data_IF_448336913707
#
_entry.id   IF_448336913707
#
_cell.length_a   1.000
_cell.length_b   1.000
_cell.length_c   1.000
_cell.angle_alpha   90.00
_cell.angle_beta   90.00
_cell.angle_gamma   90.00
#
_symmetry.space_group_name_H-M   'P 1'
#
loop_
_entity.id
_entity.type
_entity.pdbx_description
1 polymer ?
#
# COMPACT_ATOMS: atom_id res chain seq x y z
N UNK A 1 23.67 17.64 4.42
CA UNK A 1 22.33 16.89 3.63
C UNK A 1 21.60 16.34 4.47
N UNK A 2 20.26 16.29 4.83
CA UNK A 2 19.58 15.17 4.79
C UNK A 2 19.88 14.16 3.71
N UNK A 3 19.80 12.80 4.20
CA UNK A 3 19.96 11.84 3.12
C UNK A 3 18.55 11.71 2.53
N UNK A 4 18.51 12.32 1.53
CA UNK A 4 17.26 12.15 0.40
C UNK A 4 17.89 11.40 -0.97
N UNK A 5 16.26 10.62 -1.04
CA UNK A 5 16.37 9.61 -2.21
C UNK A 5 17.05 10.75 -3.58
N UNK A 6 18.47 9.74 -3.75
CA UNK A 6 19.02 10.38 -4.73
C UNK A 6 18.68 9.65 -6.14
N UNK A 7 17.54 9.34 -6.26
CA UNK A 7 16.78 8.83 -8.10
C UNK A 7 17.65 7.36 -8.78
N UNK A 8 16.83 6.57 -9.65
CA UNK A 8 17.15 5.82 -9.82
C UNK A 8 17.34 5.61 -10.83
N UNK A 9 17.38 4.45 -11.92
CA UNK A 9 17.66 4.74 -13.31
C UNK A 9 16.47 4.14 -14.57
N UNK A 10 16.53 4.18 -15.28
CA UNK A 10 15.34 3.51 -16.35
C UNK A 10 14.97 2.68 -15.97
N UNK A 11 13.72 1.89 -15.68
CA UNK A 11 13.17 1.25 -15.45
C UNK A 11 11.79 0.52 -16.24
N UNK A 12 10.98 1.98 -16.81
CA UNK A 12 10.29 1.21 -17.84
C UNK A 12 10.05 2.42 -18.86
N UNK A 13 9.36 2.02 -20.11
CA UNK A 13 8.88 2.97 -21.09
C UNK A 13 7.72 2.82 -21.47
N UNK A 14 7.24 4.05 -22.13
CA UNK A 14 5.78 3.80 -22.72
C UNK A 14 5.95 4.00 -24.27
N UNK A 15 5.61 3.12 -24.95
CA UNK A 15 5.80 3.09 -26.70
C UNK A 15 4.21 3.25 -26.98
N UNK A 16 4.41 4.43 -28.01
CA UNK A 16 3.26 4.32 -29.06
C UNK A 16 3.46 4.48 -30.19
N UNK A 17 2.92 3.40 -31.17
CA UNK A 17 3.24 3.42 -32.29
C UNK A 17 4.63 3.19 -32.85
N UNK A 18 5.25 2.18 -31.99
CA UNK A 18 6.18 1.97 -32.11
C UNK A 18 7.52 2.96 -31.47
N UNK A 19 7.16 4.22 -31.26
CA UNK A 19 8.19 5.51 -30.54
C UNK A 19 8.07 5.53 -29.22
N UNK A 20 9.02 5.28 -29.29
CA UNK A 20 9.25 5.40 -27.21
C UNK A 20 9.11 7.08 -26.60
N UNK A 21 7.36 7.25 -26.28
CA UNK A 21 7.51 8.17 -25.80
C UNK A 21 7.60 9.25 -24.58
N UNK A 22 7.76 7.80 -23.60
CA UNK A 22 8.58 8.61 -22.15
C UNK A 22 9.22 7.36 -21.69
N UNK A 23 9.86 7.85 -20.40
CA UNK A 23 11.33 7.12 -20.46
C UNK A 23 10.64 7.21 -18.36
N UNK A 24 10.36 6.04 -17.98
CA UNK A 24 10.62 6.42 -16.61
C UNK A 24 11.56 5.49 -15.79
N UNK A 25 12.36 6.16 -14.79
CA UNK A 25 13.43 6.09 -13.96
C UNK A 25 12.54 6.25 -12.76
N UNK A 26 13.69 5.12 -11.87
CA UNK A 26 13.20 4.37 -10.59
C UNK A 26 14.14 3.83 -10.12
N UNK A 27 13.78 3.68 -8.83
CA UNK A 27 14.28 2.27 -8.20
C UNK A 27 13.51 1.10 -7.64
N UNK A 28 14.17 -0.05 -7.69
CA UNK A 28 13.96 -1.48 -7.20
C UNK A 28 14.86 -2.35 -6.28
N UNK A 29 14.23 -2.50 -5.19
CA UNK A 29 14.82 -3.56 -4.05
C UNK A 29 14.07 -4.82 -4.12
N UNK A 30 14.99 -5.73 -4.65
CA UNK A 30 14.43 -6.95 -4.39
C UNK A 30 15.26 -7.75 -3.26
N UNK A 31 14.42 -8.37 -2.28
CA UNK A 31 14.75 -9.46 -1.74
C UNK A 31 14.57 -10.50 -1.30
N UNK A 32 15.47 -11.63 -0.94
CA UNK A 32 14.35 -13.41 -0.37
C UNK A 32 13.77 -12.91 0.11
N UNK A 33 12.65 -14.38 1.07
CA UNK A 33 12.30 -14.45 1.86
C UNK A 33 12.74 -14.05 3.24
N UNK A 34 13.99 -14.57 3.37
CA UNK A 34 14.43 -14.09 4.96
C UNK A 34 14.53 -12.61 5.12
N UNK A 35 14.35 -11.61 3.73
CA UNK A 35 14.48 -10.01 4.18
C UNK A 35 15.80 -9.59 3.51
N UNK A 36 16.57 -10.70 3.43
CA UNK A 36 18.28 -10.29 2.67
C UNK A 36 18.00 -9.44 1.41
N UNK A 37 18.79 -8.65 1.24
CA UNK A 37 18.84 -7.87 -0.47
C UNK A 37 19.16 -9.00 -1.52
N UNK A 38 18.53 -9.40 -2.36
CA UNK A 38 18.90 -10.32 -3.59
C UNK A 38 19.11 -9.52 -4.82
N UNK A 39 18.93 -8.40 -5.00
CA UNK A 39 18.87 -7.40 -5.99
C UNK A 39 18.45 -5.88 -5.89
N UNK A 40 19.29 -5.02 -6.55
CA UNK A 40 18.80 -3.48 -6.71
C UNK A 40 18.98 -3.01 -7.96
N UNK A 41 18.36 -2.22 -8.24
CA UNK A 41 18.15 -1.01 -9.24
C UNK A 41 18.34 0.31 -8.73
N UNK A 42 18.96 1.16 -9.32
CA UNK A 42 18.78 2.61 -8.61
C UNK A 42 19.24 2.68 -7.03
N UNK A 43 18.72 3.92 -6.47
CA UNK A 43 18.90 4.49 -5.26
C UNK A 43 18.18 3.08 -4.40
N UNK A 44 18.84 2.26 -3.66
CA UNK A 44 17.00 1.52 -2.66
C UNK A 44 17.59 1.59 -1.32
N UNK A 45 18.77 2.62 -0.84
CA UNK A 45 19.13 2.87 0.82
C UNK A 45 19.29 4.09 1.01
N UNK A 46 18.78 5.03 0.23
CA UNK A 46 18.22 6.60 0.79
C UNK A 46 16.91 6.54 1.03
N UNK A 47 16.31 6.90 2.00
CA UNK A 47 15.11 7.22 2.80
C UNK A 47 14.11 7.66 1.74
N UNK A 48 12.74 6.95 1.92
CA UNK A 48 11.39 7.26 0.70
C UNK A 48 10.60 7.87 2.15
N UNK A 49 9.70 8.46 1.83
CA UNK A 49 8.24 8.39 2.43
C UNK A 49 7.44 7.09 1.76
N UNK A 50 7.02 6.14 2.15
CA UNK A 50 6.63 4.80 1.34
C UNK A 50 4.61 5.54 0.75
N UNK A 51 4.63 6.57 1.85
CA UNK A 51 3.12 6.61 1.69
C UNK A 51 2.17 5.41 1.91
N UNK A 52 1.28 5.06 1.49
CA UNK A 52 0.10 4.26 1.76
C UNK A 52 0.95 3.23 1.91
N UNK A 53 1.82 2.81 1.37
CA UNK A 53 2.53 1.25 1.72
C UNK A 53 3.18 0.99 3.38
N UNK A 54 2.88 2.13 4.01
CA UNK A 54 3.30 1.93 5.55
C UNK A 54 2.11 1.35 6.35
N UNK A 55 0.94 1.64 5.60
CA UNK A 55 -0.41 1.02 6.30
C UNK A 55 -0.19 -0.45 6.72
N UNK A 56 -0.01 -1.46 6.60
CA UNK A 56 0.51 -2.64 6.32
C UNK A 56 0.92 -2.63 8.16
N UNK A 57 2.30 -2.07 8.30
CA UNK A 57 3.10 -1.91 9.64
C UNK A 57 1.98 -1.19 10.60
N UNK A 58 1.39 -0.06 9.99
CA UNK A 58 0.53 0.31 11.29
C UNK A 58 -0.55 -0.20 11.57
N UNK A 59 -0.74 -1.22 10.92
CA UNK A 59 -1.80 -2.39 11.00
C UNK A 59 -1.49 -3.18 11.95
N UNK A 60 -0.57 -3.13 11.95
CA UNK A 60 0.19 -4.40 12.66
C UNK A 60 0.33 -3.73 14.30
N UNK A 61 1.16 -2.45 14.21
CA UNK A 61 1.35 -1.60 15.35
C UNK A 61 -0.06 -1.20 16.11
N UNK A 62 -1.50 -1.56 15.59
CA UNK A 62 -3.07 -1.33 16.23
C UNK A 62 -2.95 -3.06 17.14
N UNK A 63 -2.43 -4.03 16.37
CA UNK A 63 -3.05 -5.49 16.84
C UNK A 63 -1.96 -5.58 18.59
N UNK A 64 -0.76 -5.08 17.99
CA UNK A 64 0.29 -4.83 19.13
C UNK A 64 -0.27 -4.12 20.58
N UNK A 65 -1.04 -2.76 19.99
CA UNK A 65 -1.98 -2.24 20.83
C UNK A 65 -2.72 -2.71 21.94
N UNK A 66 -2.92 -4.33 20.99
CA UNK A 66 -4.33 -4.91 22.13
C UNK A 66 -5.62 -4.39 21.27
N UNK A 67 -5.77 -3.70 19.98
CA UNK A 67 -6.71 -3.98 19.29
C UNK A 67 -7.28 -5.37 18.31
N UNK A 68 -8.38 -5.78 19.03
CA UNK A 68 -9.22 -6.72 18.40
C UNK A 68 -10.14 -6.62 17.22
N UNK A 69 -9.79 -6.58 16.18
CA UNK A 69 -10.84 -6.49 14.95
C UNK A 69 -11.78 -7.67 15.23
N UNK A 70 -12.91 -7.01 14.87
CA UNK A 70 -14.10 -8.00 15.07
C UNK A 70 -14.20 -8.82 13.85
N UNK A 71 -13.38 -8.45 12.65
CA UNK A 71 -13.71 -9.88 11.48
C UNK A 71 -12.25 -9.36 10.74
N UNK A 72 -11.56 -10.20 9.92
CA UNK A 72 -10.41 -10.09 8.99
C UNK A 72 -10.59 -8.83 8.11
N UNK A 73 -11.77 -8.50 7.68
CA UNK A 73 -12.15 -7.00 7.14
C UNK A 73 -12.12 -6.01 7.82
N UNK A 74 -11.93 -6.00 8.91
CA UNK A 74 -11.77 -5.06 10.25
C UNK A 74 -10.46 -4.62 9.74
N UNK A 75 -9.19 -5.57 10.08
CA UNK A 75 -7.81 -5.65 9.66
C UNK A 75 -7.54 -5.15 7.87
N UNK A 76 -8.42 -5.64 7.45
CA UNK A 76 -8.12 -5.23 5.46
C UNK A 76 -8.41 -3.72 5.32
N UNK A 77 -9.28 -3.37 6.02
CA UNK A 77 -9.96 -2.11 5.85
C UNK A 77 -8.70 -0.86 6.57
N UNK A 78 -8.37 -1.17 7.62
CA UNK A 78 -7.30 -0.86 8.13
C UNK A 78 -6.35 -0.43 7.78
N UNK A 79 -5.64 -1.69 6.93
CA UNK A 79 -4.68 -1.45 5.98
C UNK A 79 -4.32 -0.92 4.46
N UNK A 80 -6.16 -0.45 4.24
CA UNK A 80 -6.74 -0.17 2.73
C UNK A 80 -5.95 1.36 2.54
N UNK A 81 -5.92 1.40 0.96
CA UNK A 81 -6.25 2.88 0.50
C UNK A 81 -6.95 2.67 -0.22
N UNK A 82 -8.86 2.79 0.28
CA UNK A 82 -9.99 2.37 -0.11
C UNK A 82 -10.63 3.66 -1.47
N UNK A 83 -11.17 2.94 -2.01
CA UNK A 83 -11.55 3.95 -3.07
C UNK A 83 -12.78 4.83 -2.58
N UNK A 84 -13.23 4.31 -1.52
CA UNK A 84 -14.83 4.85 -1.22
C UNK A 84 -16.20 4.60 -1.54
N UNK A 85 -16.02 3.42 -2.04
CA UNK A 85 -17.14 2.70 -2.44
C UNK A 85 -18.07 2.37 -1.22
N UNK A 86 -19.23 1.92 -1.07
CA UNK A 86 -20.23 1.84 -0.41
C UNK A 86 -19.73 0.48 0.58
N UNK A 87 -19.14 -0.63 0.03
CA UNK A 87 -18.69 -2.01 1.26
C UNK A 87 -17.40 -1.48 2.06
N UNK A 88 -16.65 -0.32 1.67
CA UNK A 88 -15.28 -0.10 2.45
C UNK A 88 -16.13 0.79 3.34
N UNK A 89 -16.73 1.87 3.03
CA UNK A 89 -17.74 2.78 4.23
C UNK A 89 -18.18 2.08 4.80
N UNK A 90 -19.24 0.29 4.31
CA UNK A 90 -19.76 0.04 5.32
C UNK A 90 -18.24 -0.49 6.60
N UNK A 91 -17.49 -1.04 6.30
CA UNK A 91 -16.40 -1.25 7.14
C UNK A 91 -16.01 -0.78 7.88
N UNK A 92 -15.39 0.92 7.31
CA UNK A 92 -15.07 1.67 8.12
C UNK A 92 -15.90 2.42 9.64
N UNK A 93 -17.10 2.12 9.43
CA UNK A 93 -18.48 1.91 10.28
C UNK A 93 -18.34 0.84 11.37
N UNK A 94 -17.73 -0.44 10.47
CA UNK A 94 -17.87 -1.41 11.48
C UNK A 94 -16.67 -1.35 12.41
N UNK A 95 -15.72 -1.19 12.22
CA UNK A 95 -14.64 -1.07 12.85
C UNK A 95 -14.64 0.35 14.21
N UNK A 96 -15.41 1.18 13.83
CA UNK A 96 -15.46 2.47 14.27
C UNK A 96 -16.73 2.12 15.62
N UNK A 97 -17.76 1.72 15.00
CA UNK A 97 -19.12 0.86 15.68
C UNK A 97 -18.53 0.44 16.97
N UNK A 98 -17.48 -1.18 16.48
CA UNK A 98 -16.71 -2.10 17.56
C UNK A 98 -15.95 -1.35 18.60
N UNK A 99 -15.66 0.06 18.14
CA UNK A 99 -15.11 0.77 19.41
C UNK A 99 -16.24 1.84 20.45
N UNK A 100 -17.02 1.73 19.68
CA UNK A 100 -18.44 2.56 20.56
C UNK A 100 -17.94 4.27 19.90
N UNK A 101 -17.33 4.20 18.61
CA UNK A 101 -17.00 5.91 18.03
C UNK A 101 -17.81 5.75 16.79
N UNK A 102 -18.09 7.12 17.03
CA UNK A 102 -18.44 7.93 15.39
C UNK A 102 -17.83 8.34 14.86
N UNK A 103 -18.13 8.55 13.59
CA UNK A 103 -17.02 9.31 11.72
C UNK A 103 -16.63 10.44 12.62
N UNK A 104 -17.68 11.21 13.10
CA UNK A 104 -16.89 12.83 14.38
C UNK A 104 -15.88 12.85 14.85
N UNK A 105 -14.84 11.30 15.45
CA UNK A 105 -13.65 10.70 15.69
C UNK A 105 -12.79 11.06 14.31
N UNK A 106 -13.22 10.83 12.99
CA UNK A 106 -11.79 10.36 12.01
C UNK A 106 -11.32 12.22 12.07
N UNK A 107 -10.03 12.22 12.13
CA UNK A 107 -9.19 13.36 11.61
C UNK A 107 -8.62 13.20 10.58
N UNK A 108 -8.80 12.55 9.81
CA UNK A 108 -8.63 12.52 8.04
C UNK A 108 -9.29 13.43 7.18
N UNK A 109 -8.97 14.31 6.42
CA UNK A 109 -9.47 15.48 5.82
C UNK A 109 -10.65 14.77 5.14
N UNK A 110 -11.82 15.83 4.88
CA UNK A 110 -13.17 15.47 4.34
C UNK A 110 -12.28 15.25 2.10
N UNK A 111 -13.43 14.62 2.30
CA UNK A 111 -12.87 14.39 0.48
C UNK A 111 -14.53 14.10 0.18
N UNK A 112 -14.15 13.48 -1.59
CA UNK A 112 -15.05 12.48 -1.78
C UNK A 112 -14.34 10.90 -2.47
N UNK A 113 -15.55 10.12 -2.76
CA UNK A 113 -14.89 8.89 -2.93
C UNK A 113 -13.94 9.16 -4.41
N UNK A 114 -12.97 8.65 -4.24
CA UNK A 114 -11.70 8.40 -5.46
C UNK A 114 -12.48 7.32 -6.70
N UNK A 115 -13.33 6.67 -6.61
CA UNK A 115 -13.68 6.06 -7.19
C UNK A 115 -14.82 6.43 -8.12
N UNK A 116 -15.07 6.62 -9.37
CA UNK A 116 -15.86 7.43 -10.29
C UNK A 116 -17.20 7.60 -9.76
N UNK A 117 -17.51 6.04 -9.90
CA UNK A 117 -18.79 5.64 -10.02
C UNK A 117 -19.82 6.01 -8.47
N UNK A 118 -18.87 5.76 -7.19
CA UNK A 118 -19.06 6.02 -6.12
C UNK A 118 -19.06 7.23 -5.85
N UNK A 119 -18.55 8.15 -6.19
CA UNK A 119 -17.94 9.91 -6.27
C UNK A 119 -19.38 10.21 -7.52
N UNK A 120 -19.70 9.99 -8.54
CA UNK A 120 -21.04 10.06 -9.04
C UNK A 120 -22.30 9.79 -8.41
N UNK A 121 -22.57 9.04 -7.75
CA UNK A 121 -23.53 8.40 -6.93
C UNK A 121 -23.59 9.18 -5.64
N UNK A 122 -22.46 10.13 -5.02
CA UNK A 122 -22.45 11.07 -4.00
C UNK A 122 -23.11 12.08 -4.76
N UNK A 123 -22.54 12.63 -5.87
CA UNK A 123 -22.43 14.10 -6.41
C UNK A 123 -24.04 14.43 -7.02
N UNK A 124 -24.30 12.94 -7.46
CA UNK A 124 -25.99 12.94 -7.80
C UNK A 124 -26.89 12.94 -6.82
N UNK A 125 -26.62 12.56 -5.49
CA UNK A 125 -27.88 12.66 -4.73
C UNK A 125 -27.48 13.97 -3.37
N UNK A 126 -26.64 14.83 -4.31
CA UNK A 126 -26.30 16.12 -3.47
C UNK A 126 -25.42 15.98 -2.38
N UNK A 127 -25.01 15.04 -2.33
CA UNK A 127 -23.53 14.76 -1.05
C UNK A 127 -22.65 15.25 -1.14
N UNK A 128 -22.09 16.20 -0.02
CA UNK A 128 -21.34 16.87 0.12
C UNK A 128 -19.53 15.76 0.22
N UNK A 129 -18.28 16.67 0.59
CA UNK A 129 -17.01 15.73 1.02
C UNK A 129 -17.46 15.16 2.64
N UNK A 130 -17.14 14.06 2.92
CA UNK A 130 -16.82 13.37 4.19
C UNK A 130 -15.62 12.68 4.46
N UNK A 131 -15.14 12.80 5.64
CA UNK A 131 -14.25 12.46 6.19
C UNK A 131 -13.96 10.73 6.25
N UNK A 132 -15.06 10.12 5.92
CA UNK A 132 -15.21 8.50 5.64
C UNK A 132 -14.95 8.47 4.27
N UNK A 133 -14.75 9.34 3.33
CA UNK A 133 -14.84 8.93 2.09
C UNK A 133 -13.49 9.09 1.23
N UNK A 134 -12.59 9.87 2.50
CA UNK A 134 -10.90 9.96 2.38
C UNK A 134 -10.26 8.22 2.18
N UNK A 135 -9.64 8.14 1.81
CA UNK A 135 -8.86 6.70 1.10
C UNK A 135 -8.21 5.84 2.39
N UNK A 136 -7.57 7.04 3.16
CA UNK A 136 -6.71 6.69 4.94
C UNK A 136 -8.24 6.71 6.04
N UNK A 137 -9.84 6.47 5.85
CA UNK A 137 -10.39 6.71 7.21
C UNK A 137 -10.28 5.41 7.46
N UNK A 138 -10.58 4.12 7.07
CA UNK A 138 -10.22 2.43 7.43
C UNK A 138 -9.07 2.58 8.68
N UNK A 139 -7.82 3.24 8.08
CA UNK A 139 -6.53 3.24 8.61
C UNK A 139 -7.00 4.52 10.18
N UNK A 140 -7.36 4.80 9.68
CA UNK A 140 -7.46 5.76 10.88
C UNK A 140 -8.81 5.14 11.70
N UNK A 141 -9.69 4.83 11.76
CA UNK A 141 -10.73 4.11 12.13
C UNK A 141 -10.33 2.91 13.35
N UNK A 142 -9.15 2.44 12.51
CA UNK A 142 -8.12 1.18 13.23
C UNK A 142 -7.04 1.94 13.97
N UNK A 143 -6.64 3.03 14.02
CA UNK A 143 -5.70 3.87 14.74
C UNK A 143 -6.77 4.26 16.07
N UNK A 144 -8.01 4.85 15.91
CA UNK A 144 -8.97 5.30 17.31
C UNK A 144 -9.48 4.15 17.71
N UNK A 145 -9.30 3.11 16.75
CA UNK A 145 -10.34 1.28 17.94
C UNK A 145 -8.78 1.27 18.45
N UNK A 146 -7.78 1.43 18.44
CA UNK A 146 -6.14 1.17 19.21
C UNK A 146 -6.21 1.47 20.41
N UNK A 147 -6.16 3.40 20.58
CA UNK A 147 -6.61 4.10 21.35
C UNK A 147 -7.40 3.78 22.11
N UNK A 148 -8.69 3.26 21.81
CA UNK A 148 -9.70 3.03 22.72
C UNK A 148 -9.36 1.70 23.64
N UNK A 149 -8.76 0.88 22.67
CA UNK A 149 -8.65 -0.51 23.81
C UNK A 149 -7.61 -0.29 24.70
N UNK A 150 -6.86 0.85 24.75
CA UNK A 150 -5.93 1.18 25.87
C UNK A 150 -6.17 2.87 26.66
N UNK A 151 -7.41 3.20 26.38
CA UNK A 151 -7.51 3.88 27.31
C UNK A 151 -6.67 5.76 26.93
N UNK A 152 -6.46 5.41 25.58
CA UNK A 152 -5.55 6.57 25.26
C UNK A 152 -6.45 7.86 24.47
N UNK A 153 -5.70 9.27 24.22
CA UNK A 153 -7.07 10.02 23.84
C UNK A 153 -6.82 10.41 22.62
N UNK A 154 -7.87 9.85 22.42
CA UNK A 154 -8.69 10.28 21.03
C UNK A 154 -8.19 11.24 20.16
N UNK A 155 -7.74 12.43 20.65
CA UNK A 155 -8.21 13.80 20.29
C UNK A 155 -6.86 14.02 19.40
N UNK A 156 -5.87 13.32 20.26
CA UNK A 156 -4.12 13.12 19.60
C UNK A 156 -3.82 12.20 19.18
N UNK A 157 -4.26 10.88 19.13
CA UNK A 157 -3.96 10.12 18.30
C UNK A 157 -3.07 10.28 16.73
N UNK A 158 -2.72 11.36 16.10
CA UNK A 158 -2.02 11.61 14.84
C UNK A 158 -0.63 12.63 15.55
N UNK A 159 -0.49 12.46 16.72
CA UNK A 159 0.45 13.41 17.10
C UNK A 159 1.45 12.34 17.24
N UNK A 160 3.05 13.01 16.95
CA UNK A 160 4.47 11.45 16.48
C UNK A 160 4.56 11.53 18.29
N UNK A 161 3.95 12.16 18.99
CA UNK A 161 4.60 12.23 20.39
C UNK A 161 3.20 11.21 21.43
N UNK A 162 2.09 10.84 21.04
CA UNK A 162 1.15 10.13 21.02
C UNK A 162 1.44 8.66 21.48
N UNK A 163 1.28 7.52 22.50
CA UNK A 163 1.57 6.55 22.64
C UNK A 163 1.67 5.24 21.73
N UNK A 164 0.50 5.44 20.78
CA UNK A 164 0.11 4.95 19.43
C UNK A 164 1.21 4.96 17.96
N UNK A 165 1.69 6.91 18.42
CA UNK A 165 2.38 6.76 16.94
C UNK A 165 4.21 6.09 17.54
N UNK A 166 4.31 6.17 18.83
CA UNK A 166 5.72 5.90 19.21
C UNK A 166 5.79 4.28 18.89
N UNK A 167 4.83 3.56 18.88
CA UNK A 167 4.44 2.12 18.96
C UNK A 167 4.36 2.10 17.45
N UNK A 168 3.76 2.83 16.52
CA UNK A 168 3.95 2.83 15.10
C UNK A 168 5.50 2.18 14.77
N UNK A 169 6.61 3.79 15.11
CA UNK A 169 7.43 4.29 14.95
C UNK A 169 8.27 2.63 14.85
N UNK A 170 8.68 2.10 16.45
CA UNK A 170 9.02 1.17 16.65
C UNK A 170 8.57 0.02 15.87
N UNK A 171 7.34 -0.54 15.66
CA UNK A 171 7.17 -1.68 14.86
C UNK A 171 7.27 -1.32 13.21
N UNK A 172 7.97 0.11 12.70
CA UNK A 172 8.02 -0.05 11.45
C UNK A 172 9.72 -0.20 11.27
N UNK A 173 10.21 0.63 12.50
CA UNK A 173 12.07 0.49 12.79
C UNK A 173 12.21 -1.26 12.85
N UNK A 174 11.24 -1.62 13.49
CA UNK A 174 11.25 -3.39 13.88
C UNK A 174 11.36 -4.20 12.55
N UNK A 175 10.50 -4.00 11.86
CA UNK A 175 9.91 -4.61 10.42
C UNK A 175 10.90 -4.34 9.41
N UNK A 176 10.83 -3.24 9.41
CA UNK A 176 12.11 -2.56 8.43
C UNK A 176 13.50 -2.92 8.39
N UNK A 177 14.21 -2.96 9.32
CA UNK A 177 15.36 -3.19 10.11
C UNK A 177 15.89 -1.69 10.05
N UNK A 178 15.34 -0.64 9.89
CA UNK A 178 16.12 0.62 9.75
C UNK A 178 15.35 1.03 10.75
N UNK A 179 16.46 2.54 11.21
CA UNK A 179 15.94 3.34 11.97
C UNK A 179 15.30 4.57 11.29
N UNK A 180 13.87 4.82 11.61
CA UNK A 180 13.39 5.94 10.76
C UNK A 180 13.92 6.97 10.53
N UNK A 181 14.33 7.40 9.33
CA UNK A 181 15.22 8.65 9.24
C UNK A 181 14.64 10.28 9.24
N UNK A 182 13.32 10.59 9.06
CA UNK A 182 12.50 11.51 9.21
C UNK A 182 10.66 10.52 9.47
N UNK A 183 10.54 11.56 9.90
CA UNK A 183 8.90 12.21 10.25
C UNK A 183 7.89 13.11 9.70
N UNK A 184 7.45 12.45 8.60
CA UNK A 184 7.01 13.62 7.98
C UNK A 184 5.14 13.91 8.47
N UNK A 185 4.41 14.60 7.72
CA UNK A 185 3.28 14.40 7.78
C UNK A 185 2.28 13.99 6.37
N UNK A 186 1.23 13.13 6.36
CA UNK A 186 1.13 12.63 5.66
C UNK A 186 -0.60 13.56 4.86
N UNK A 187 -0.74 12.96 3.72
CA UNK A 187 -1.75 14.28 2.80
C UNK A 187 -3.27 13.34 3.90
N UNK A 188 -3.34 12.69 4.81
CA UNK A 188 -4.51 12.26 5.83
C UNK A 188 -4.15 12.72 6.97
N UNK A 189 -2.98 13.65 7.65
CA UNK A 189 -2.47 14.53 8.39
C UNK A 189 -1.78 13.41 9.63
N UNK A 190 -2.01 12.20 9.17
CA UNK A 190 -1.37 11.52 10.13
C UNK A 190 0.77 11.11 9.87
N UNK A 191 1.33 10.84 10.51
CA UNK A 191 2.84 10.87 10.28
C UNK A 191 2.71 9.69 9.25
N UNK A 192 3.81 9.73 8.56
CA UNK A 192 4.47 8.98 7.80
C UNK A 192 6.05 8.59 8.04
N UNK A 193 6.48 7.31 8.10
CA UNK A 193 7.95 7.14 8.49
C UNK A 193 8.27 7.12 7.25
N UNK A 194 9.72 7.73 7.02
CA UNK A 194 10.66 7.64 5.84
C UNK A 194 11.92 6.52 6.29
N UNK A 195 11.68 5.06 5.45
CA UNK A 195 12.14 3.67 5.36
C UNK A 195 13.00 3.78 3.83
N UNK A 196 13.58 2.61 3.54
CA UNK A 196 14.78 2.51 3.03
C UNK A 196 13.97 1.70 2.11
N UNK A 197 14.70 1.62 0.67
CA UNK A 197 13.31 0.63 -0.45
C UNK A 197 13.82 -0.47 0.19
N UNK A 198 14.41 -0.93 0.50
CA UNK A 198 15.23 -2.01 1.01
C UNK A 198 14.69 -2.60 2.15
N UNK A 199 14.05 -1.56 3.35
CA UNK A 199 13.60 -1.97 4.30
C UNK A 199 12.47 -2.27 3.94
N UNK A 200 11.74 -1.41 3.26
CA UNK A 200 9.97 -1.76 2.62
C UNK A 200 10.11 -3.11 2.18
N UNK A 201 10.90 -3.43 1.53
CA UNK A 201 10.88 -4.98 0.74
C UNK A 201 10.89 -5.81 1.38
N UNK A 202 11.91 -5.51 2.99
CA UNK A 202 11.86 -6.65 3.73
C UNK A 202 10.83 -6.91 5.11
N UNK A 203 9.85 -5.68 5.06
CA UNK A 203 8.83 -5.30 5.99
C UNK A 203 7.88 -6.63 5.53
N UNK A 204 7.81 -6.15 4.10
CA UNK A 204 6.57 -6.84 3.30
C UNK A 204 6.78 -8.55 3.05
N UNK A 205 8.30 -9.05 3.16
CA UNK A 205 8.47 -10.05 3.14
C UNK A 205 8.21 -10.92 4.63
N UNK A 206 8.94 -10.21 5.86
CA UNK A 206 8.49 -10.62 7.38
C UNK A 206 7.68 -10.50 7.20
N UNK A 207 6.10 -9.74 6.87
CA UNK A 207 4.66 -10.30 6.97
C UNK A 207 3.93 -11.21 6.57
N UNK A 208 4.06 -11.62 5.44
CA UNK A 208 4.15 -12.94 4.46
C UNK A 208 4.47 -13.84 5.04
N UNK A 209 5.91 -14.11 5.47
CA UNK A 209 6.33 -15.48 5.96
C UNK A 209 5.96 -15.68 7.02
N UNK A 210 5.54 -14.76 8.10
CA UNK A 210 5.67 -14.64 9.83
C UNK A 210 4.75 -15.82 9.86
N UNK A 211 4.89 -16.69 10.80
CA UNK A 211 3.93 -18.17 11.02
C UNK A 211 2.79 -17.89 11.23
N UNK A 212 2.00 -18.91 10.71
CA UNK A 212 0.43 -18.74 10.90
C UNK A 212 0.05 -18.36 12.01
N UNK A 213 -0.92 -17.16 12.48
CA UNK A 213 -1.61 -16.98 13.66
C UNK A 213 -1.21 -15.59 14.43
N UNK A 214 0.67 -15.28 14.22
CA UNK A 214 1.22 -14.31 14.40
C UNK A 214 0.38 -13.17 14.14
N UNK A 215 0.74 -11.86 14.18
CA UNK A 215 0.15 -10.99 14.35
C UNK A 215 0.07 -10.09 12.67
N UNK A 216 1.58 -10.51 12.43
CA UNK A 216 2.58 -10.04 11.05
C UNK A 216 1.50 -11.14 10.41
N UNK A 217 1.45 -11.85 10.71
CA UNK A 217 0.54 -12.57 9.35
C UNK A 217 -0.98 -12.66 9.26
N UNK A 218 -0.90 -12.38 10.44
CA UNK A 218 -2.91 -11.81 10.38
C UNK A 218 -2.85 -10.80 9.57
N UNK A 219 -2.05 -9.76 9.22
CA UNK A 219 -2.05 -8.51 8.75
C UNK A 219 -2.27 -9.02 7.30
N UNK A 220 -1.03 -9.84 6.94
CA UNK A 220 -0.89 -9.76 5.50
C UNK A 220 -2.13 -10.86 5.11
N UNK A 221 -2.66 -11.49 6.02
CA UNK A 221 -3.67 -12.78 5.55
C UNK A 221 -5.63 -11.79 5.45
N UNK A 222 -5.36 -11.31 6.47
CA UNK A 222 -6.74 -10.12 6.28
C UNK A 222 -6.56 -9.45 4.84
N UNK A 223 -5.78 -9.11 4.43
CA UNK A 223 -5.30 -8.41 2.94
C UNK A 223 -5.66 -9.27 1.83
N UNK A 224 -4.78 -10.46 1.83
CA UNK A 224 -5.06 -11.54 0.59
C UNK A 224 -6.64 -12.00 0.87
N UNK A 225 -7.10 -11.94 1.58
CA UNK A 225 -8.55 -12.70 1.92
C UNK A 225 -9.77 -11.25 1.63
N UNK A 226 -8.90 -10.03 1.72
CA UNK A 226 -10.43 -9.44 1.40
C UNK A 226 -9.46 -8.21 0.43
N UNK A 227 -8.84 -8.35 -0.62
CA UNK A 227 -8.16 -7.49 -1.81
C UNK A 227 -8.92 -6.13 -2.03
N UNK A 228 -10.15 -6.85 -2.39
CA UNK A 228 -11.03 -5.65 -3.02
C UNK A 228 -11.58 -4.34 -2.05
N UNK A 229 -11.59 -4.82 -0.60
CA UNK A 229 -11.24 -3.32 0.71
C UNK A 229 -9.69 -2.99 0.38
N UNK A 230 -8.97 -3.33 -0.02
CA UNK A 230 -7.63 -2.75 0.10
C UNK A 230 -7.38 -1.25 -1.18
N UNK A 231 -7.66 -1.78 -1.64
CA UNK A 231 -7.83 -0.98 -3.44
C UNK A 231 -8.79 -0.72 -3.99
N UNK A 232 -10.33 -1.52 -3.94
CA UNK A 232 -11.42 -1.33 -4.41
C UNK A 232 -11.48 -1.94 -5.84
N UNK A 233 -12.46 -2.25 -6.84
CA UNK A 233 -13.19 -2.68 -7.35
C UNK A 233 -12.31 -2.61 -8.47
N UNK A 234 -11.43 -1.82 -8.93
CA UNK A 234 -10.40 -1.62 -9.93
C UNK A 234 -9.17 -1.83 -9.94
N UNK A 235 -8.90 -1.67 -8.55
CA UNK A 235 -7.58 -1.05 -7.87
C UNK A 235 -6.37 -2.85 -8.49
N UNK A 236 -5.05 -2.03 -8.62
CA UNK A 236 -4.13 -2.99 -9.24
C UNK A 236 -3.65 -3.70 -8.02
N UNK A 237 -3.71 -3.18 -6.86
CA UNK A 237 -3.57 -3.97 -5.53
C UNK A 237 -4.61 -5.09 -5.24
N UNK A 238 -6.02 -5.02 -5.61
CA UNK A 238 -6.65 -5.92 -5.85
C UNK A 238 -7.05 -6.74 -6.71
N UNK A 239 -6.57 -6.43 -8.12
CA UNK A 239 -6.24 -7.41 -9.47
C UNK A 239 -5.40 -8.31 -8.98
N UNK A 240 -4.07 -7.91 -8.39
CA UNK A 240 -2.96 -8.62 -8.58
C UNK A 240 -2.91 -10.18 -7.33
N UNK A 241 -3.71 -9.72 -6.14
CA UNK A 241 -3.86 -10.34 -5.22
C UNK A 241 -5.05 -11.28 -5.30
N UNK A 242 -5.90 -10.86 -6.11
CA UNK A 242 -6.87 -12.03 -6.62
C UNK A 242 -6.62 -13.04 -7.84
N UNK A 243 -5.67 -12.18 -8.32
CA UNK A 243 -4.68 -12.85 -9.63
C UNK A 243 -3.85 -14.32 -9.25
N UNK A 244 -3.47 -13.96 -8.02
CA UNK A 244 -2.04 -14.50 -7.52
C UNK A 244 -2.36 -14.98 -6.15
N UNK A 245 -2.93 -16.07 -5.68
CA UNK A 245 -3.44 -16.19 -4.15
C UNK A 245 -2.24 -16.00 -3.30
N UNK A 246 -1.81 -15.51 -2.28
CA UNK A 246 -0.96 -15.37 -1.32
C UNK A 246 0.15 -14.56 -1.61
N UNK A 247 -0.10 -13.79 -2.92
CA UNK A 247 0.59 -12.47 -2.81
C UNK A 247 -0.03 -11.52 -2.09
N UNK A 248 1.13 -10.53 -0.94
CA UNK A 248 0.78 -9.72 -0.40
C UNK A 248 1.25 -7.97 -1.43
N UNK A 249 -0.11 -7.69 -1.87
CA UNK A 249 0.49 -6.47 -2.43
C UNK A 249 -0.02 -4.78 -2.12
N UNK A 250 0.54 -4.05 -2.06
CA UNK A 250 0.44 -2.35 -1.74
C UNK A 250 0.98 -1.37 -2.13
N UNK A 251 0.21 -0.85 -2.97
CA UNK A 251 0.63 0.42 -3.82
C UNK A 251 0.82 1.88 -2.53
N UNK A 252 1.46 2.71 -2.78
CA UNK A 252 1.71 3.72 -2.14
C UNK A 252 1.85 5.22 -3.26
N UNK A 253 1.53 6.38 -3.01
CA UNK A 253 1.41 7.54 -3.88
C UNK A 253 3.26 8.02 -3.78
N UNK A 254 3.19 8.91 -4.70
CA UNK A 254 4.61 8.97 -4.94
C UNK A 254 5.06 8.02 -5.57
N UNK A 255 4.89 7.52 -6.53
CA UNK A 255 4.96 6.24 -7.40
C UNK A 255 5.87 5.31 -6.86
N UNK A 256 5.23 4.53 -5.51
CA UNK A 256 5.88 3.81 -4.70
C UNK A 256 4.83 2.67 -4.41
N UNK A 257 5.36 1.47 -5.03
CA UNK A 257 4.78 -0.19 -5.01
C UNK A 257 5.57 -1.59 -4.34
N UNK A 258 4.83 -1.87 -3.25
CA UNK A 258 5.37 -3.17 -2.68
C UNK A 258 4.33 -4.26 -2.80
N UNK A 259 5.34 -5.17 -3.82
CA UNK A 259 4.80 -7.27 -3.58
C UNK A 259 5.40 -7.55 -3.25
N UNK A 260 4.93 -8.80 -2.58
CA UNK A 260 6.04 -9.90 -1.59
C UNK A 260 4.99 -11.24 -1.76
N UNK A 261 5.81 -12.37 -1.84
CA UNK A 261 4.78 -14.06 -2.47
C UNK A 261 5.92 -14.89 -1.50
N UNK A 262 4.81 -15.96 -1.04
CA UNK A 262 5.41 -16.82 0.45
C UNK A 262 6.36 -17.71 -0.77
N UNK A 263 7.61 -17.74 -0.02
CA UNK A 263 8.95 -18.67 -0.48
C UNK A 263 9.38 -17.97 -1.10
N UNK A 264 9.53 -16.46 -1.59
CA UNK A 264 9.83 -16.22 -3.22
C UNK A 264 10.35 -14.49 -2.26
N UNK A 265 9.98 -14.31 -1.70
CA UNK A 265 10.60 -12.66 -1.20
C UNK A 265 9.45 -11.37 -1.75
N UNK A 266 10.47 -10.31 -1.86
CA UNK A 266 9.19 -8.77 -1.81
C UNK A 266 10.41 -8.33 -3.13
N UNK A 267 9.28 -7.54 -3.82
CA UNK A 267 10.30 -5.90 -4.19
C UNK A 267 9.94 -4.69 -3.83
N UNK A 268 10.13 -3.79 -3.50
CA UNK A 268 9.50 -2.77 -3.60
C UNK A 268 10.71 -1.58 -4.89
N UNK A 269 9.60 -1.02 -5.32
CA UNK A 269 9.07 -0.03 -6.40
C UNK A 269 9.40 1.46 -5.57
N UNK A 270 9.98 2.39 -6.25
CA UNK A 270 9.89 3.93 -6.31
C UNK A 270 10.02 4.44 -7.54
N UNK A 271 9.28 5.20 -8.50
CA UNK A 271 9.11 6.07 -9.77
C UNK A 271 9.39 7.11 -9.20
N UNK A 272 10.50 7.90 -9.93
CA UNK A 272 11.45 8.91 -9.35
C UNK A 272 10.48 10.08 -9.82
N UNK A 273 9.57 10.36 -10.68
CA UNK A 273 8.59 11.15 -10.86
C UNK A 273 7.44 11.19 -10.09
N UNK A 274 7.58 9.99 -8.99
CA UNK A 274 6.00 9.87 -8.77
C UNK A 274 4.96 8.88 -9.16
N UNK A 275 5.23 8.97 -10.51
CA UNK A 275 4.40 8.08 -11.57
C UNK A 275 3.96 7.06 -10.66
N UNK A 276 2.25 6.70 -10.54
CA UNK A 276 1.94 5.80 -10.41
C UNK A 276 2.00 4.35 -11.45
N UNK A 277 1.82 5.30 -12.94
CA UNK A 277 1.54 4.17 -14.01
C UNK A 277 2.92 3.04 -14.32
N UNK A 278 3.83 3.30 -13.69
CA UNK A 278 5.33 2.43 -13.90
C UNK A 278 4.97 1.13 -13.16
N UNK A 279 4.83 1.67 -11.81
CA UNK A 279 5.25 1.49 -10.62
C UNK A 279 4.46 -0.60 -10.55
N UNK A 280 3.52 -0.46 -10.60
CA UNK A 280 2.53 -2.12 -10.58
C UNK A 280 3.96 -2.45 -11.74
N UNK A 281 3.67 -2.09 -12.93
CA UNK A 281 4.56 -3.21 -14.07
C UNK A 281 5.96 -3.42 -13.60
N UNK A 282 6.73 -2.60 -12.96
CA UNK A 282 8.08 -2.78 -12.36
C UNK A 282 8.08 -3.70 -11.52
N UNK A 283 7.12 -3.82 -10.76
CA UNK A 283 7.07 -4.30 -9.05
C UNK A 283 7.04 -5.46 -9.65
N UNK A 284 5.59 -6.15 -10.73
CA UNK A 284 5.36 -7.34 -11.36
C UNK A 284 6.58 -8.16 -12.10
N UNK A 285 7.27 -7.27 -12.96
CA UNK A 285 8.33 -7.34 -13.86
C UNK A 285 9.58 -7.87 -12.89
N UNK A 286 9.56 -7.03 -11.89
CA UNK A 286 11.15 -7.35 -11.08
C UNK A 286 10.58 -8.79 -10.12
N UNK A 287 9.44 -9.42 -9.87
CA UNK A 287 9.05 -10.22 -9.02
C UNK A 287 9.22 -11.56 -10.06
N UNK A 288 8.93 -11.37 -11.43
CA UNK A 288 8.56 -12.80 -12.16
C UNK A 288 10.18 -12.68 -12.53
N UNK A 289 10.89 -11.73 -12.94
CA UNK A 289 12.51 -12.14 -13.36
C UNK A 289 13.69 -11.82 -12.68
N UNK A 290 13.77 -11.13 -11.35
CA UNK A 290 14.40 -10.98 -10.74
C UNK A 290 14.56 -12.31 -9.65
N UNK A 291 13.49 -11.58 -8.62
CA UNK A 291 12.75 -12.65 -7.61
C UNK A 291 12.13 -14.04 -7.86
N UNK A 292 11.84 -14.41 -9.36
CA UNK A 292 12.11 -15.73 -9.97
C UNK A 292 10.11 -16.28 -10.14
N UNK A 293 9.51 -15.08 -9.27
CA UNK A 293 8.14 -16.00 -9.33
C UNK A 293 7.54 -16.86 -10.91
N UNK A 294 7.45 -17.74 -10.67
CA UNK A 294 6.30 -18.07 -11.65
C UNK A 294 5.08 -18.21 -11.28
N UNK A 295 4.05 -17.36 -12.74
CA UNK A 295 3.06 -17.07 -12.80
C UNK A 295 2.37 -18.38 -13.20
N UNK A 296 0.81 -18.26 -12.23
CA UNK A 296 0.25 -19.98 -12.97
C UNK A 296 -0.58 -19.39 -14.38
N UNK A 297 -0.76 -20.01 -14.86
CA UNK A 297 -1.53 -20.48 -16.57
C UNK A 297 -2.77 -19.46 -16.28
N UNK A 298 -3.45 -19.69 -15.57
CA UNK A 298 -4.91 -19.22 -15.32
C UNK A 298 -4.70 -18.01 -15.18
N UNK A 299 -3.40 -17.41 -14.04
CA UNK A 299 -2.99 -16.22 -14.09
C UNK A 299 -2.31 -14.97 -15.31
N UNK A 300 -2.23 -15.79 -15.66
CA UNK A 300 -1.26 -15.38 -16.60
C UNK A 300 -1.82 -13.78 -17.49
N UNK A 301 -2.85 -14.40 -17.99
CA UNK A 301 -3.63 -12.98 -18.97
C UNK A 301 -3.90 -11.67 -18.06
N UNK A 302 -4.32 -12.07 -16.54
CA UNK A 302 -4.17 -10.34 -16.22
C UNK A 302 -3.44 -10.16 -14.97
N UNK A 303 -2.06 -10.69 -15.27
CA UNK A 303 -0.71 -10.76 -14.25
C UNK A 303 0.18 -9.57 -15.77
N UNK A 304 0.14 -10.29 -17.01
CA UNK A 304 0.38 -9.55 -18.22
C UNK A 304 -0.32 -8.11 -18.47
N UNK A 305 -1.47 -8.15 -18.34
CA UNK A 305 -2.25 -6.74 -19.01
C UNK A 305 -1.94 -6.04 -17.23
N UNK A 306 -1.76 -6.05 -16.62
CA UNK A 306 -1.15 -5.40 -15.65
C UNK A 306 0.12 -4.81 -15.54
N UNK A 307 1.40 -6.19 -16.36
CA UNK A 307 2.91 -5.99 -16.11
C UNK A 307 2.99 -4.88 -17.65
N UNK A 308 2.46 -5.07 -18.50
CA UNK A 308 2.19 -4.57 -19.97
C UNK A 308 0.89 -4.06 -20.33
N UNK A 309 0.48 -2.86 -19.31
CA UNK A 309 -1.23 -2.17 -20.02
C UNK A 309 -0.74 -1.29 -21.49
N UNK A 310 -1.71 -1.60 -21.99
CA UNK A 310 -2.07 -1.49 -23.63
C UNK A 310 -1.83 0.39 -23.45
N UNK A 311 -1.55 0.89 -24.59
CA UNK A 311 -1.94 2.02 -24.63
C UNK A 311 -2.96 2.50 -25.74
N UNK A 312 -3.60 3.06 -26.01
CA UNK A 312 -4.93 3.11 -26.72
C UNK A 312 -4.96 4.48 -27.65
N UNK A 313 -5.27 4.59 -29.20
CA UNK A 313 -5.76 5.68 -29.99
C UNK A 313 -6.93 5.33 -29.98
N UNK A 314 -7.47 6.03 -29.65
CA UNK A 314 -9.60 5.87 -30.13
C UNK A 314 -9.70 4.42 -28.81
N UNK A 315 -10.13 3.26 -29.93
CA UNK A 315 -10.29 2.14 -29.21
C UNK A 315 -9.69 1.30 -29.41
N UNK A 316 -8.42 1.80 -29.95
CA UNK A 316 -7.62 0.95 -30.47
C UNK A 316 -6.22 0.75 -29.80
N UNK A 317 -5.61 -0.56 -29.00
CA UNK A 317 -4.31 -0.65 -29.09
C UNK A 317 -3.03 -0.65 -29.83
N UNK A 318 -2.53 1.04 -29.83
CA UNK A 318 -1.34 1.82 -30.22
C UNK A 318 -0.16 1.39 -29.91
N UNK A 319 0.45 0.64 -28.59
CA UNK A 319 1.23 0.94 -28.01
C UNK A 319 0.84 0.11 -26.43
N UNK A 320 2.07 -0.12 -25.70
CA UNK A 320 2.24 -0.46 -23.75
C UNK A 320 3.33 0.05 -23.17
N UNK A 321 3.36 0.17 -21.98
CA UNK A 321 3.79 0.45 -21.29
C UNK A 321 4.94 -0.57 -21.07
N UNK A 322 6.10 -0.63 -21.19
CA UNK A 322 7.21 -1.94 -20.87
C UNK A 322 8.03 -1.83 -20.14
N UNK A 323 8.67 -2.41 -18.87
CA UNK A 323 9.28 -2.40 -17.96
C UNK A 323 10.55 -3.06 -18.94
N UNK A 324 11.90 -2.22 -18.07
CA UNK A 324 12.97 -2.52 -18.47
C UNK A 324 13.82 -3.58 -18.30
N UNK A 325 13.60 -4.40 -16.88
CA UNK A 325 13.78 -5.47 -16.06
C UNK A 325 13.69 -6.86 -16.65
#
# INVERSE_FOLDING_TARGET
MSASYRGGEPVAEIVRSGFAESLHRGSVAVTDPSGNLLASIGDTGSPVFPRSSNKPMQALAMLRAGWAPGTEADLAIASASHRGEPFHLAQVASVLGGAGLGEDRLQCPADLPSDPDARNAVIAAGGEPRRVYMNCSGKHAGMLAACAANDWDLATYRDPEHPFQRLVIATVEELTGDTVQAVGVDGCGAPVLAVTLAGLARAFARLVEAPAGSNERKVADAMRTNPKLIDGTRGPDHRMMTALPGLLAKGGAEGVHVVAAPGIGAVAVKIDDGAGRASTPVALRALTTIAGMVIPADAKPEVDALTWPEVHGGDQAVGRLRPLL
#
